data_IF_312739744788
#
_entry.id   IF_312739744788
#
_cell.length_a   1.000
_cell.length_b   1.000
_cell.length_c   1.000
_cell.angle_alpha   90.00
_cell.angle_beta   90.00
_cell.angle_gamma   90.00
#
_symmetry.space_group_name_H-M   'P 1'
#
loop_
_entity.id
_entity.type
_entity.pdbx_description
1 polymer ?
#
# COMPACT_ATOMS: atom_id res chain seq x y z
N UNK A 1 40.31 23.21 -5.03
CA UNK A 1 39.20 23.94 -4.23
C UNK A 1 37.47 23.37 -6.03
N UNK A 2 37.92 23.75 -6.83
CA UNK A 2 36.42 24.24 -7.74
C UNK A 2 35.62 23.37 -7.40
N UNK A 3 36.22 21.60 -7.25
CA UNK A 3 35.35 20.27 -7.28
C UNK A 3 34.22 19.95 -5.56
N UNK A 4 34.83 20.60 -4.60
CA UNK A 4 34.80 20.01 -3.48
C UNK A 4 33.26 20.77 -3.21
N UNK A 5 32.98 22.56 -3.73
CA UNK A 5 32.11 23.10 -3.69
C UNK A 5 30.60 23.16 -4.87
N UNK A 6 31.20 22.11 -5.36
CA UNK A 6 29.89 21.40 -6.38
C UNK A 6 29.58 20.19 -5.47
N UNK A 7 30.71 19.32 -4.62
CA UNK A 7 29.94 17.75 -3.98
C UNK A 7 29.16 18.55 -2.87
N UNK A 8 29.25 19.65 -2.42
CA UNK A 8 28.11 19.90 -0.78
C UNK A 8 27.38 20.47 -1.55
N UNK A 9 27.19 21.32 -2.98
CA UNK A 9 25.89 21.73 -3.21
C UNK A 9 25.42 20.29 -3.59
N UNK A 10 25.47 19.21 -4.17
CA UNK A 10 25.02 18.29 -4.63
C UNK A 10 24.44 17.22 -3.41
N UNK A 11 25.23 17.42 -2.69
CA UNK A 11 24.91 17.14 -0.88
C UNK A 11 23.65 17.28 -0.23
N UNK A 12 23.71 19.08 -0.66
CA UNK A 12 22.77 19.69 -0.24
C UNK A 12 21.36 19.68 -0.76
N UNK A 13 21.46 19.40 -2.18
CA UNK A 13 20.05 18.92 -2.84
C UNK A 13 19.62 17.75 -2.36
N UNK A 14 20.70 16.76 -2.33
CA UNK A 14 19.72 15.43 -2.05
C UNK A 14 18.87 15.67 -0.28
N UNK A 15 19.54 16.18 0.21
CA UNK A 15 18.97 16.54 1.76
C UNK A 15 17.80 16.80 1.93
N UNK A 16 17.55 17.99 0.67
CA UNK A 16 16.26 18.60 0.80
C UNK A 16 15.21 17.64 0.18
N UNK A 17 15.43 16.45 -0.74
CA UNK A 17 14.39 15.85 -1.09
C UNK A 17 13.95 14.29 -0.25
N UNK A 18 14.97 14.46 0.60
CA UNK A 18 14.76 13.85 1.78
C UNK A 18 13.29 14.36 2.92
N UNK A 19 12.55 15.31 2.64
CA UNK A 19 11.54 15.65 3.30
C UNK A 19 10.87 16.04 2.51
N UNK A 20 10.44 15.29 1.33
CA UNK A 20 8.86 15.24 1.24
C UNK A 20 8.46 14.42 1.90
N UNK A 21 7.33 14.90 3.46
CA UNK A 21 6.91 14.10 4.52
C UNK A 21 6.01 13.85 3.41
N UNK A 22 6.03 12.51 3.60
CA UNK A 22 4.59 11.26 3.91
C UNK A 22 3.34 12.37 4.41
N UNK A 23 2.98 12.79 3.83
CA UNK A 23 2.03 13.50 4.43
C UNK A 23 0.89 12.40 4.98
N UNK A 24 0.66 12.08 6.07
CA UNK A 24 -0.29 10.87 6.00
C UNK A 24 -1.30 12.13 5.91
N UNK A 25 -2.33 11.68 4.43
CA UNK A 25 -3.30 12.46 4.12
C UNK A 25 -4.66 12.25 5.51
N UNK A 26 -5.09 13.04 5.98
CA UNK A 26 -6.15 13.15 6.77
C UNK A 26 -7.20 12.00 6.65
N UNK A 27 -6.65 10.99 7.51
CA UNK A 27 -7.71 9.71 7.52
C UNK A 27 -9.32 10.28 6.78
N UNK A 28 -9.96 9.69 5.98
CA UNK A 28 -11.32 10.09 5.80
C UNK A 28 -12.10 9.09 6.89
N UNK A 29 -12.90 10.06 7.58
CA UNK A 29 -13.59 8.94 8.59
C UNK A 29 -14.45 7.79 8.34
N UNK A 30 -14.99 7.60 6.47
CA UNK A 30 -15.44 6.37 6.18
C UNK A 30 -14.59 5.46 5.60
N UNK A 31 -12.95 5.10 6.22
CA UNK A 31 -12.13 4.54 5.60
C UNK A 31 -12.52 2.96 6.44
N UNK A 32 -11.61 2.17 6.26
CA UNK A 32 -11.98 0.64 7.18
C UNK A 32 -10.87 1.05 8.16
N UNK A 33 -11.15 0.85 9.47
CA UNK A 33 -10.12 0.84 10.79
C UNK A 33 -8.68 0.57 10.34
N UNK A 34 -7.92 0.93 10.74
CA UNK A 34 -6.45 0.02 10.81
C UNK A 34 -6.44 -1.28 11.27
N UNK A 35 -6.31 -2.54 10.13
CA UNK A 35 -6.14 -3.97 10.49
C UNK A 35 -4.82 -3.94 11.39
N UNK A 36 -5.10 -4.35 12.26
CA UNK A 36 -4.47 -5.50 13.48
C UNK A 36 -4.24 -6.52 13.02
N UNK A 37 -2.98 -7.07 13.21
CA UNK A 37 -2.54 -8.67 12.91
C UNK A 37 -2.37 -9.10 14.75
N UNK A 38 -2.94 -10.01 14.55
CA UNK A 38 -3.05 -10.88 15.93
C UNK A 38 -1.54 -11.72 15.95
N UNK A 39 -0.82 -11.36 16.89
CA UNK A 39 0.59 -12.47 16.76
C UNK A 39 0.20 -13.30 17.53
N UNK A 40 0.45 -14.59 16.72
CA UNK A 40 0.03 -15.91 18.17
C UNK A 40 1.33 -16.06 18.75
N UNK A 41 0.50 -16.58 20.12
CA UNK A 41 1.28 -16.70 21.62
C UNK A 41 2.74 -17.39 21.47
N UNK A 42 2.72 -18.19 20.68
CA UNK A 42 3.94 -19.06 20.07
C UNK A 42 5.47 -18.39 19.86
N UNK A 43 4.64 -16.78 18.83
CA UNK A 43 5.51 -15.95 18.16
C UNK A 43 6.57 -14.70 19.07
N UNK A 44 5.69 -14.84 20.33
CA UNK A 44 5.93 -13.87 20.91
C UNK A 44 6.98 -13.97 21.56
N UNK A 45 7.84 -12.99 21.63
CA UNK A 45 9.33 -12.68 22.14
C UNK A 45 10.40 -12.81 21.05
N UNK A 46 9.49 -13.43 19.76
CA UNK A 46 11.10 -13.29 18.71
C UNK A 46 11.06 -11.58 18.07
N UNK A 47 12.00 -10.55 18.31
CA UNK A 47 11.74 -9.53 17.55
C UNK A 47 11.80 -9.53 16.69
N UNK A 48 12.44 -10.62 16.40
CA UNK A 48 12.50 -10.12 14.54
C UNK A 48 11.48 -11.12 13.40
N UNK A 49 10.30 -11.54 14.06
CA UNK A 49 9.07 -12.30 14.16
C UNK A 49 8.44 -11.24 13.92
N UNK A 50 8.05 -10.61 15.18
CA UNK A 50 7.27 -9.61 15.86
C UNK A 50 7.62 -7.99 14.71
N UNK A 51 9.06 -8.11 14.63
CA UNK A 51 9.27 -6.76 13.80
C UNK A 51 8.54 -7.00 12.26
N UNK A 52 9.02 -8.36 11.72
CA UNK A 52 8.76 -8.51 10.17
C UNK A 52 7.25 -8.59 10.51
N UNK A 53 6.02 -9.09 10.93
CA UNK A 53 4.79 -8.60 11.12
C UNK A 53 4.30 -7.54 11.73
N UNK A 54 4.63 -6.95 12.22
CA UNK A 54 4.32 -4.73 12.46
C UNK A 54 5.15 -4.62 10.64
N UNK A 55 5.59 -4.58 10.63
CA UNK A 55 5.88 -4.33 8.87
C UNK A 55 5.32 -4.71 7.64
N UNK A 56 4.83 -5.83 8.61
CA UNK A 56 3.91 -6.28 6.98
C UNK A 56 2.21 -5.57 7.70
N UNK A 57 1.61 -5.62 8.83
CA UNK A 57 0.99 -4.68 9.20
C UNK A 57 0.87 -3.28 8.95
N UNK A 58 1.88 -3.01 8.59
CA UNK A 58 1.97 -1.41 8.27
C UNK A 58 1.52 -1.26 6.56
N UNK A 59 2.62 -2.09 5.99
CA UNK A 59 2.42 -2.22 4.39
C UNK A 59 1.13 -2.14 4.29
N UNK A 60 0.29 -3.58 4.84
CA UNK A 60 -0.94 -4.02 4.37
C UNK A 60 -2.06 -2.38 4.74
N UNK A 61 -2.09 -1.97 5.79
CA UNK A 61 -2.93 -0.78 6.50
C UNK A 61 -2.40 0.44 5.11
N UNK A 62 -1.50 0.62 4.88
CA UNK A 62 -0.96 1.45 3.53
C UNK A 62 -1.50 1.17 2.44
N UNK A 63 -1.59 0.04 1.71
CA UNK A 63 -2.18 -0.57 1.07
C UNK A 63 -3.50 -0.50 0.61
N UNK A 64 -4.50 -0.92 1.72
CA UNK A 64 -5.44 -0.54 2.05
C UNK A 64 -6.04 0.99 1.83
N UNK A 65 -5.13 1.67 2.22
CA UNK A 65 -5.70 3.30 2.51
C UNK A 65 -5.63 3.83 0.78
N UNK A 66 -4.22 3.59 0.19
CA UNK A 66 -4.32 3.69 -1.12
C UNK A 66 -5.55 3.39 -2.09
N UNK A 67 -5.79 2.42 -2.05
CA UNK A 67 -7.37 1.54 -2.76
C UNK A 67 -8.45 2.49 -2.47
N UNK A 68 -8.51 2.67 -1.19
CA UNK A 68 -9.66 3.47 -0.62
C UNK A 68 -9.51 4.92 -0.70
N UNK A 69 -8.28 5.75 -0.86
CA UNK A 69 -7.77 6.48 -1.59
C UNK A 69 -8.07 7.16 -3.12
N UNK A 70 -8.01 5.75 -3.88
CA UNK A 70 -8.19 6.12 -5.42
C UNK A 70 -9.82 5.46 -5.33
N UNK A 71 -10.65 4.48 -4.72
CA UNK A 71 -11.79 4.54 -5.06
C UNK A 71 -12.75 6.01 -4.61
N UNK A 72 -12.39 6.75 -3.67
CA UNK A 72 -12.80 8.46 -3.37
C UNK A 72 -12.39 8.99 -4.43
N UNK A 73 -11.14 9.22 -4.60
CA UNK A 73 -10.77 10.12 -5.80
C UNK A 73 -11.47 9.80 -7.50
N UNK A 74 -11.33 8.65 -7.91
CA UNK A 74 -12.30 7.77 -9.14
C UNK A 74 -13.92 7.58 -9.03
N UNK A 75 -14.30 8.10 -8.02
CA UNK A 75 -15.82 7.67 -7.57
C UNK A 75 -16.92 9.32 -8.22
N UNK A 76 -16.22 10.76 -8.65
CA UNK A 76 -17.01 11.39 -9.71
C UNK A 76 -16.56 11.23 -11.29
N UNK A 77 -15.69 10.08 -11.70
CA UNK A 77 -15.49 9.64 -12.87
C UNK A 77 -16.29 7.94 -13.34
N UNK A 78 -16.64 7.70 -12.29
CA UNK A 78 -17.48 6.27 -12.55
C UNK A 78 -18.55 6.63 -13.22
N UNK A 79 -18.73 5.41 -14.37
CA UNK A 79 -19.78 5.41 -15.14
C UNK A 79 -20.11 6.28 -16.31
N UNK A 80 -18.54 7.16 -16.61
CA UNK A 80 -18.30 8.40 -17.50
C UNK A 80 -17.84 7.61 -18.57
N UNK A 81 -18.15 7.81 -19.77
CA UNK A 81 -17.79 7.71 -20.71
C UNK A 81 -16.59 8.14 -21.47
N UNK A 82 -15.27 7.94 -21.46
CA UNK A 82 -14.24 8.27 -22.01
C UNK A 82 -14.74 10.00 -22.99
N UNK A 83 -15.61 10.08 -23.50
CA UNK A 83 -16.08 10.98 -24.47
C UNK A 83 -16.47 12.41 -23.88
N UNK A 84 -17.50 11.68 -22.28
CA UNK A 84 -18.21 12.66 -21.70
C UNK A 84 -16.79 13.68 -20.88
N UNK A 85 -15.93 13.04 -20.59
CA UNK A 85 -14.68 13.66 -19.92
C UNK A 85 -14.06 14.58 -20.44
N UNK A 86 -14.12 15.94 -19.67
CA UNK A 86 -13.15 17.42 -20.47
C UNK A 86 -11.53 16.53 -20.29
N UNK A 87 -11.03 17.44 -21.20
CA UNK A 87 -9.63 17.13 -21.45
C UNK A 87 -8.63 17.51 -19.67
N UNK A 88 -9.39 18.46 -18.97
CA UNK A 88 -8.76 18.53 -17.75
C UNK A 88 -9.01 17.38 -16.59
N UNK A 89 -10.21 16.19 -16.86
CA UNK A 89 -10.75 15.00 -16.02
C UNK A 89 -9.83 13.93 -16.71
N UNK A 90 -9.56 14.52 -17.89
CA UNK A 90 -9.02 13.24 -18.13
C UNK A 90 -7.12 13.34 -17.71
N UNK A 91 -6.50 14.30 -17.30
CA UNK A 91 -5.31 14.63 -16.99
C UNK A 91 -5.47 14.27 -15.16
N UNK A 92 -6.09 14.93 -14.42
CA UNK A 92 -6.69 14.49 -13.36
C UNK A 92 -7.03 12.87 -12.85
N UNK A 93 -7.59 12.08 -13.93
CA UNK A 93 -7.67 10.56 -13.99
C UNK A 93 -6.24 10.33 -13.96
N UNK A 94 -5.46 10.55 -15.02
CA UNK A 94 -4.03 10.28 -15.61
C UNK A 94 -3.16 10.61 -13.83
N UNK A 95 -3.50 11.53 -13.02
CA UNK A 95 -2.83 11.89 -12.18
C UNK A 95 -2.61 11.00 -10.66
N UNK A 96 -3.80 10.95 -10.85
CA UNK A 96 -4.63 10.00 -9.64
C UNK A 96 -3.89 8.62 -10.16
N UNK A 97 -4.03 7.65 -11.27
CA UNK A 97 -3.68 6.35 -11.46
C UNK A 97 -2.00 6.72 -10.90
N UNK A 98 -1.41 7.38 -11.49
CA UNK A 98 0.25 8.05 -11.44
C UNK A 98 0.30 7.97 -10.30
N UNK A 99 -0.15 8.46 -9.33
CA UNK A 99 0.14 8.41 -7.47
C UNK A 99 -0.49 7.49 -7.03
N UNK A 100 -1.21 6.32 -7.27
CA UNK A 100 -2.02 5.37 -7.02
C UNK A 100 -0.71 4.00 -7.60
N UNK A 101 0.06 4.23 -8.69
CA UNK A 101 1.23 3.01 -9.05
C UNK A 101 2.34 3.25 -7.82
N UNK A 102 2.31 4.77 -7.64
CA UNK A 102 4.01 5.41 -6.91
C UNK A 102 3.65 4.95 -5.30
N UNK A 103 2.65 4.89 -5.18
CA UNK A 103 1.72 4.20 -3.95
C UNK A 103 2.50 2.56 -3.75
N UNK A 104 1.53 2.07 -4.64
CA UNK A 104 1.49 0.42 -5.17
C UNK A 104 2.99 -0.39 -5.35
N UNK A 105 4.05 0.86 -5.30
CA UNK A 105 5.18 0.14 -6.10
C UNK A 105 6.11 0.16 -4.46
N UNK A 106 5.64 0.45 -3.03
CA UNK A 106 6.46 -0.03 -2.32
C UNK A 106 5.42 -1.14 -1.34
N UNK A 107 4.35 -1.64 -1.92
CA UNK A 107 3.52 -2.74 -1.69
C UNK A 107 4.02 -3.98 -2.33
N UNK A 108 4.02 -3.77 -3.50
CA UNK A 108 4.66 -4.51 -4.55
C UNK A 108 6.08 -5.02 -4.31
N UNK A 109 7.03 -4.55 -3.99
CA UNK A 109 8.36 -4.47 -2.69
C UNK A 109 7.98 -5.94 -2.16
N UNK A 110 7.40 -5.95 -1.21
CA UNK A 110 7.11 -6.37 0.62
C UNK A 110 5.99 -7.30 -0.51
N UNK A 111 5.34 -7.69 -1.15
CA UNK A 111 4.58 -8.90 -1.59
C UNK A 111 5.96 -9.75 -2.36
N UNK A 112 6.89 -8.78 -3.49
CA UNK A 112 7.95 -9.76 -3.79
C UNK A 112 8.73 -10.45 -3.05
N UNK A 113 9.17 -9.77 -1.91
CA UNK A 113 10.54 -10.30 -0.88
C UNK A 113 9.07 -11.19 -0.03
N UNK A 114 8.39 -11.54 0.45
CA UNK A 114 7.16 -12.17 0.60
C UNK A 114 7.16 -13.65 -0.25
N UNK A 115 6.71 -13.75 -1.22
CA UNK A 115 6.67 -14.51 -2.02
C UNK A 115 8.67 -14.75 -2.63
N UNK A 116 9.35 -14.16 -2.44
CA UNK A 116 10.72 -14.72 -2.59
C UNK A 116 10.93 -15.52 -1.25
N UNK A 117 10.58 -14.93 -0.21
CA UNK A 117 10.69 -15.77 0.96
C UNK A 117 10.07 -17.16 1.32
N UNK A 118 9.16 -17.09 0.46
CA UNK A 118 8.04 -18.64 0.49
C UNK A 118 8.90 -19.19 -0.39
N UNK A 119 9.24 -18.99 -1.59
CA UNK A 119 9.60 -19.55 -2.52
C UNK A 119 11.31 -19.83 -2.38
N UNK A 120 12.10 -19.21 -1.96
CA UNK A 120 13.37 -19.56 -1.35
C UNK A 120 13.46 -20.51 -0.47
N UNK A 121 12.71 -20.63 0.35
CA UNK A 121 12.78 -21.28 1.91
C UNK A 121 11.69 -22.08 2.04
N UNK A 122 10.56 -22.42 1.19
CA UNK A 122 9.63 -23.52 1.79
C UNK A 122 10.50 -24.43 2.18
N UNK A 123 11.48 -24.80 1.66
CA UNK A 123 12.41 -26.21 2.21
C UNK A 123 13.57 -26.16 3.26
N UNK A 124 13.57 -24.62 3.76
CA UNK A 124 14.33 -24.12 4.93
C UNK A 124 13.59 -23.55 6.02
N UNK A 125 12.37 -22.98 5.60
CA UNK A 125 12.02 -21.91 6.99
C UNK A 125 11.40 -23.07 8.28
N UNK A 126 11.85 -22.62 9.38
CA UNK A 126 11.89 -23.32 10.69
C UNK A 126 10.18 -22.95 10.86
N UNK A 127 9.66 -23.74 12.02
CA UNK A 127 7.97 -23.73 12.39
C UNK A 127 7.54 -22.43 12.90
N UNK A 128 8.12 -21.72 13.42
CA UNK A 128 7.99 -20.20 13.71
C UNK A 128 7.78 -19.10 12.20
N UNK A 129 8.74 -19.58 11.86
CA UNK A 129 8.84 -18.73 10.67
C UNK A 129 7.38 -18.53 9.25
N UNK A 130 7.30 -20.06 9.37
CA UNK A 130 6.03 -20.20 8.44
C UNK A 130 5.07 -20.27 9.03
N UNK A 131 5.06 -20.10 10.48
CA UNK A 131 4.16 -19.18 10.98
C UNK A 131 3.79 -18.13 11.25
N UNK A 132 4.62 -17.66 10.71
CA UNK A 132 4.88 -16.22 11.24
C UNK A 132 3.95 -15.62 9.30
N UNK A 133 4.96 -16.23 8.36
CA UNK A 133 4.32 -16.08 6.95
C UNK A 133 3.18 -16.18 6.90
N UNK A 134 2.40 -17.15 7.09
CA UNK A 134 0.94 -17.74 7.24
C UNK A 134 0.06 -16.58 7.77
N UNK A 135 0.39 -16.47 9.43
CA UNK A 135 0.12 -15.11 9.76
C UNK A 135 -0.71 -14.18 9.14
N UNK A 136 0.44 -13.30 8.49
CA UNK A 136 0.63 -12.45 7.55
C UNK A 136 -0.14 -12.46 6.20
N UNK A 137 0.08 -13.63 5.69
CA UNK A 137 -0.65 -14.04 4.49
C UNK A 137 -2.39 -14.50 4.51
N UNK A 138 -2.81 -14.78 5.64
CA UNK A 138 -3.65 -14.71 6.19
C UNK A 138 -4.95 -13.12 6.09
N UNK A 139 -4.01 -12.48 6.94
CA UNK A 139 -4.02 -10.99 7.51
C UNK A 139 -4.52 -10.29 6.01
N UNK A 140 -3.87 -10.64 5.45
CA UNK A 140 -3.71 -10.14 3.66
C UNK A 140 -4.97 -10.27 3.19
N UNK A 141 -5.20 -11.91 2.88
CA UNK A 141 -6.54 -12.12 2.46
C UNK A 141 -7.64 -11.71 3.21
N UNK A 142 -7.87 -12.01 4.60
CA UNK A 142 -8.58 -10.94 5.35
C UNK A 142 -9.23 -9.58 5.03
N UNK A 143 -7.89 -8.40 4.94
CA UNK A 143 -8.32 -7.31 4.31
C UNK A 143 -8.59 -7.29 2.82
N UNK A 144 -7.81 -8.07 1.82
CA UNK A 144 -8.93 -8.08 0.68
C UNK A 144 -10.30 -8.59 1.00
N UNK A 145 -10.76 -9.14 1.09
CA UNK A 145 -11.96 -9.78 1.85
C UNK A 145 -12.80 -8.10 2.25
N UNK A 146 -12.28 -7.93 2.96
CA UNK A 146 -12.89 -6.60 4.14
C UNK A 146 -13.45 -5.36 2.54
N UNK A 147 -12.15 -4.85 2.25
CA UNK A 147 -12.20 -3.91 0.75
C UNK A 147 -12.74 -4.64 -0.21
N UNK A 148 -12.93 -5.28 -0.72
CA UNK A 148 -13.99 -6.18 -1.47
C UNK A 148 -15.14 -6.11 -1.12
N UNK A 149 -15.56 -6.29 0.14
CA UNK A 149 -17.26 -5.87 0.75
C UNK A 149 -17.51 -4.91 0.62
N UNK A 150 -16.76 -4.18 1.58
CA UNK A 150 -17.02 -2.28 1.27
C UNK A 150 -17.12 -2.16 0.25
N UNK A 151 -16.61 -2.11 -1.10
CA UNK A 151 -16.78 -1.31 -2.70
C UNK A 151 -17.37 -2.36 -3.55
N UNK A 152 -18.39 -3.40 -3.01
CA UNK A 152 -18.89 -5.02 -4.07
C UNK A 152 -19.76 -3.80 -4.93
N UNK A 153 -20.46 -2.82 -4.92
CA UNK A 153 -21.03 -2.10 -5.32
C UNK A 153 -20.71 -0.86 -6.28
N UNK A 154 -19.30 -0.92 -6.02
CA UNK A 154 -18.39 0.71 -6.60
C UNK A 154 -19.06 0.46 -8.58
N UNK A 155 -19.38 1.45 -9.16
CA UNK A 155 -19.60 1.01 -10.45
C UNK A 155 -20.86 0.45 -10.70
N UNK A 156 -21.57 -0.19 -9.97
CA UNK A 156 -22.91 -1.45 -9.98
C UNK A 156 -24.05 -0.23 -9.66
N UNK A 157 -24.23 0.92 -9.74
CA UNK A 157 -25.52 1.13 -9.79
C UNK A 157 -26.18 1.99 -11.07
N UNK A 158 -25.39 1.71 -12.30
CA UNK A 158 -25.19 2.28 -13.67
C UNK A 158 -25.81 1.20 -14.72
N UNK A 159 -26.62 -0.20 -13.80
CA UNK A 159 -27.08 -1.11 -14.58
C UNK A 159 -28.68 -0.83 -14.45
N UNK A 160 -28.81 -0.10 -14.28
CA UNK A 160 -30.73 0.51 -14.19
C UNK A 160 -30.79 1.58 -14.33
N UNK A 161 -29.92 2.16 -15.20
CA UNK A 161 -30.71 4.11 -15.90
C UNK A 161 -30.61 3.47 -18.01
#
# INVERSE_FOLDING_TARGET
MRSIKFLLLVFSFLLTLGWACTSDKEKNANYLPPFEVEIPNELKGNKAIEKFIDESQTALNKWSYALEDLAGQCEPYVGKEESELTTMEKVKLGKIMMEFVANMGQFAVKVAEMEQTATAIEENLNPEELQALTTVMNSFELRIQEINHKYKDFGKDQESM
#
